data_IF_048660437055
#
_entry.id   IF_048660437055
#
_cell.length_a   1.000
_cell.length_b   1.000
_cell.length_c   1.000
_cell.angle_alpha   90.00
_cell.angle_beta   90.00
_cell.angle_gamma   90.00
#
_symmetry.space_group_name_H-M   'P 1'
#
loop_
_entity.id
_entity.type
_entity.pdbx_description
1 polymer ?
#
# COMPACT_ATOMS: atom_id res chain seq x y z
N UNK A 1 -13.83 5.89 -7.78
CA UNK A 1 -12.20 6.23 -8.17
C UNK A 1 -11.67 7.33 -8.14
N UNK A 2 -10.97 7.67 -6.55
CA UNK A 2 -10.55 8.96 -6.30
C UNK A 2 -9.61 8.62 -5.52
N UNK A 3 -9.29 7.50 -5.13
CA UNK A 3 -7.89 6.83 -4.20
C UNK A 3 -6.33 6.63 -5.73
N UNK A 4 -5.82 7.24 -4.95
CA UNK A 4 -3.79 6.96 -5.61
C UNK A 4 -3.35 6.26 -4.84
N UNK A 5 -4.09 5.35 -3.51
CA UNK A 5 -3.20 4.68 -3.14
C UNK A 5 -3.98 2.99 -2.81
N UNK A 6 -3.04 2.08 -3.14
CA UNK A 6 -4.64 1.04 -2.64
C UNK A 6 -3.63 0.26 -1.88
N UNK A 7 -4.37 -0.72 -0.75
CA UNK A 7 -3.90 -1.78 -0.12
C UNK A 7 -4.01 -2.71 -0.31
N UNK A 8 -3.02 -3.93 -0.11
CA UNK A 8 -2.77 -5.09 -1.27
C UNK A 8 -3.36 -6.08 0.42
N UNK A 9 -3.88 -7.13 0.18
CA UNK A 9 -4.22 -8.37 1.15
C UNK A 9 -2.77 -8.81 1.82
N UNK A 10 -1.56 -8.77 1.09
CA UNK A 10 -0.42 -9.33 1.51
C UNK A 10 0.76 -8.12 1.26
N UNK A 11 1.75 -8.78 1.90
CA UNK A 11 3.02 -7.68 1.85
C UNK A 11 3.75 -7.53 0.85
N UNK A 12 2.89 -7.14 -0.29
CA UNK A 12 3.97 -7.21 -1.62
C UNK A 12 2.71 -6.82 -2.55
N UNK A 13 3.68 -5.39 -2.96
CA UNK A 13 2.95 -4.48 -4.61
C UNK A 13 3.12 -5.79 -5.68
N UNK A 14 2.09 -5.69 -6.39
CA UNK A 14 2.20 -6.02 -8.17
C UNK A 14 3.64 -4.73 -8.36
N UNK A 15 4.57 -5.66 -9.17
CA UNK A 15 5.49 -4.90 -9.99
C UNK A 15 6.07 -4.15 -9.20
N UNK A 16 6.01 -2.69 -10.02
CA UNK A 16 6.09 -1.46 -10.02
C UNK A 16 5.80 -0.27 -8.97
N UNK A 17 4.69 -0.66 -8.35
CA UNK A 17 3.77 -0.04 -7.74
C UNK A 17 3.72 0.05 -6.47
N UNK A 18 5.31 -0.43 -5.78
CA UNK A 18 5.62 -0.35 -4.87
C UNK A 18 6.24 1.49 -3.92
N UNK A 19 5.89 1.84 -3.27
CA UNK A 19 5.46 2.95 -2.75
C UNK A 19 7.41 3.34 -1.91
N UNK A 20 8.32 3.84 -1.98
CA UNK A 20 9.70 3.52 -2.12
C UNK A 20 10.08 4.99 -1.52
N UNK A 21 9.26 5.80 -0.88
CA UNK A 21 9.92 7.06 -0.38
C UNK A 21 8.97 6.76 1.09
N UNK A 22 9.42 7.47 2.30
CA UNK A 22 8.80 7.77 3.28
C UNK A 22 7.98 8.62 3.68
N UNK A 23 8.03 10.13 2.86
CA UNK A 23 7.07 11.06 2.53
C UNK A 23 5.75 9.99 1.94
N UNK A 24 5.72 9.92 1.16
CA UNK A 24 4.26 9.31 0.08
C UNK A 24 4.07 8.26 0.87
N UNK A 25 5.06 7.08 1.75
CA UNK A 25 4.40 6.29 2.43
C UNK A 25 3.42 6.95 3.25
N UNK A 26 3.23 7.98 4.26
CA UNK A 26 3.23 8.56 5.02
C UNK A 26 1.32 9.38 4.57
N UNK A 27 1.73 10.11 3.46
CA UNK A 27 0.69 10.42 2.58
C UNK A 27 -0.52 9.41 2.89
N UNK A 28 0.05 8.08 1.93
CA UNK A 28 -0.60 7.04 1.40
C UNK A 28 -1.52 6.32 3.03
N UNK A 29 -1.06 6.17 3.98
CA UNK A 29 -0.83 5.41 5.18
C UNK A 29 -1.84 6.73 6.11
N UNK A 30 -1.97 7.89 5.97
CA UNK A 30 -2.95 8.91 6.84
C UNK A 30 -4.56 8.98 5.67
N UNK A 31 -4.73 8.50 4.28
CA UNK A 31 -5.46 8.47 3.17
C UNK A 31 -6.10 7.27 3.71
N UNK A 32 -5.80 5.83 3.67
CA UNK A 32 -6.34 4.55 4.18
C UNK A 32 -6.27 4.77 5.42
N UNK A 33 -5.56 5.11 6.51
CA UNK A 33 -5.70 4.51 7.66
C UNK A 33 -5.94 6.03 8.65
N UNK A 34 -6.92 6.80 8.85
CA UNK A 34 -6.85 7.92 9.24
C UNK A 34 -6.89 7.98 10.79
N UNK A 35 -6.18 8.59 11.86
CA UNK A 35 -5.54 8.73 12.69
C UNK A 35 -4.66 7.43 13.00
N UNK A 36 -4.10 6.50 12.32
CA UNK A 36 -2.75 5.78 12.55
C UNK A 36 -1.73 6.33 13.59
N UNK A 37 -1.08 5.66 14.22
CA UNK A 37 0.29 5.74 14.52
C UNK A 37 1.33 6.31 13.38
N UNK A 38 2.16 6.90 13.99
CA UNK A 38 3.11 7.84 13.06
C UNK A 38 3.86 6.94 12.18
N UNK A 39 4.34 7.10 11.30
CA UNK A 39 5.09 6.24 10.41
C UNK A 39 6.40 5.88 11.57
N UNK A 40 6.48 4.29 10.99
CA UNK A 40 7.74 3.98 11.96
C UNK A 40 8.85 3.25 10.62
N UNK A 41 10.20 3.98 10.41
CA UNK A 41 11.08 3.34 9.75
C UNK A 41 11.76 2.37 9.84
N UNK A 42 11.81 1.59 9.32
CA UNK A 42 13.04 0.33 9.31
C UNK A 42 13.70 -0.15 8.17
N UNK A 43 14.68 -1.16 8.53
CA UNK A 43 15.39 -1.83 7.39
C UNK A 43 15.83 -2.92 7.69
N UNK A 44 14.76 -3.82 7.65
CA UNK A 44 15.25 -5.75 7.45
C UNK A 44 14.54 -6.24 6.52
N UNK A 45 15.58 -7.08 6.12
CA UNK A 45 14.96 -8.22 4.75
C UNK A 45 13.79 -9.60 5.57
N UNK A 46 13.58 -9.53 6.92
CA UNK A 46 12.33 -9.92 6.69
C UNK A 46 10.60 -9.75 6.86
N UNK A 47 10.62 -8.26 6.46
CA UNK A 47 9.57 -7.71 6.36
C UNK A 47 9.20 -7.01 5.55
N UNK A 48 7.97 -6.86 4.72
CA UNK A 48 7.75 -6.12 3.03
C UNK A 48 8.63 -4.84 3.14
N UNK A 49 9.02 -4.71 1.63
CA UNK A 49 9.67 -3.72 1.37
C UNK A 49 8.84 -2.78 0.96
N UNK A 50 9.40 -1.54 1.13
CA UNK A 50 8.46 -0.52 0.81
C UNK A 50 7.49 0.18 1.97
N UNK A 51 6.33 0.24 1.45
CA UNK A 51 5.19 1.10 2.89
C UNK A 51 4.06 -0.09 2.81
N UNK A 52 4.11 -0.50 4.56
CA UNK A 52 3.13 -1.53 4.18
C UNK A 52 2.31 -1.32 6.05
N UNK A 53 1.38 -1.83 6.01
CA UNK A 53 0.14 -1.42 7.09
C UNK A 53 0.66 -3.01 7.96
N UNK A 54 0.85 -3.05 9.39
CA UNK A 54 0.58 -3.70 9.92
C UNK A 54 -0.48 -3.88 10.87
N UNK A 55 -1.70 -4.71 10.46
CA UNK A 55 -3.13 -4.86 11.53
C UNK A 55 -3.46 -5.12 12.52
N UNK A 56 -2.01 -5.99 12.69
CA UNK A 56 -2.14 -6.04 14.75
C UNK A 56 -1.92 -5.08 15.36
N UNK A 57 -1.08 -4.43 14.67
CA UNK A 57 -0.44 -2.99 15.32
C UNK A 57 -1.60 -1.67 15.01
N UNK A 58 -1.64 -1.73 14.71
CA UNK A 58 -2.67 -0.52 13.62
C UNK A 58 -1.58 0.63 13.74
N UNK A 59 -0.57 0.02 12.63
CA UNK A 59 0.77 0.83 12.52
C UNK A 59 1.55 0.99 11.19
N UNK A 60 1.56 2.00 11.07
CA UNK A 60 2.03 1.92 9.25
C UNK A 60 4.11 2.19 9.18
N UNK A 61 4.41 1.54 8.81
CA UNK A 61 5.58 1.11 8.15
C UNK A 61 6.18 1.18 7.10
N UNK A 62 7.40 1.73 6.66
CA UNK A 62 8.08 2.16 5.67
C UNK A 62 9.78 1.20 5.50
N UNK A 63 9.70 0.17 5.31
CA UNK A 63 11.05 -0.62 4.79
C UNK A 63 11.76 -0.40 3.98
N UNK A 64 13.05 0.15 4.16
CA UNK A 64 13.86 0.07 2.97
C UNK A 64 14.78 -1.37 2.58
N UNK A 65 14.61 -2.06 3.41
CA UNK A 65 15.40 -3.86 3.30
C UNK A 65 14.24 -4.45 3.14
N UNK A 66 13.21 -4.31 2.64
CA UNK A 66 12.21 -5.46 2.91
C UNK A 66 12.27 -6.81 1.93
N UNK A 67 11.57 -7.62 1.93
CA UNK A 67 11.32 -8.53 0.74
C UNK A 67 10.06 -7.41 -0.39
N UNK A 68 10.20 -7.80 -1.44
CA UNK A 68 9.32 -7.66 -2.34
C UNK A 68 8.10 -8.48 -2.41
N UNK A 69 8.41 -9.80 -2.37
CA UNK A 69 7.43 -10.63 -2.57
C UNK A 69 6.81 -11.41 -0.93
N UNK A 70 6.67 -10.68 -0.22
CA UNK A 70 5.95 -11.06 1.12
C UNK A 70 4.82 -11.59 1.08
N UNK A 71 4.10 -12.45 0.89
CA UNK A 71 3.61 -13.50 1.29
C UNK A 71 1.99 -13.27 2.82
N UNK A 72 2.84 -11.85 3.74
CA UNK A 72 2.34 -12.13 5.09
C UNK A 72 0.56 -11.32 4.78
N UNK A 73 0.29 -11.53 5.31
CA UNK A 73 -1.26 -11.17 5.43
C UNK A 73 -1.78 -10.37 6.70
N UNK A 74 -1.13 -9.82 7.34
CA UNK A 74 -0.88 -9.11 8.57
C UNK A 74 -0.19 -7.37 8.02
N UNK A 75 0.85 -7.47 7.92
CA UNK A 75 1.49 -6.55 7.49
C UNK A 75 1.48 -6.48 5.27
N UNK A 76 -0.02 -5.89 5.34
CA UNK A 76 -0.27 -5.29 3.80
C UNK A 76 0.36 -4.63 3.49
N UNK A 77 0.88 -4.53 2.28
CA UNK A 77 1.60 -3.88 1.42
C UNK A 77 0.44 -2.26 0.80
N UNK A 78 1.15 -1.56 0.89
CA UNK A 78 0.62 0.04 0.27
C UNK A 78 1.01 0.12 -0.68
N UNK A 79 0.27 0.55 -2.06
CA UNK A 79 0.77 0.36 -3.20
C UNK A 79 -0.09 1.89 -4.13
N UNK A 80 0.83 2.00 -4.94
CA UNK A 80 0.30 3.38 -5.97
C UNK A 80 -1.11 2.33 -6.71
N UNK A 81 -2.00 3.03 -6.63
CA UNK A 81 -2.86 2.56 -7.79
C UNK A 81 -2.44 2.47 -9.38
N UNK A 82 -2.64 1.32 -10.02
CA UNK A 82 -1.99 1.60 -11.41
C UNK A 82 -2.83 2.83 -11.74
N UNK A 83 -2.35 3.83 -12.61
CA UNK A 83 -2.96 4.87 -13.76
C UNK A 83 -3.95 4.56 -14.45
N UNK A 84 -4.39 3.83 -14.12
CA UNK A 84 -5.94 3.33 -15.00
C UNK A 84 -7.27 3.56 -14.37
N UNK A 85 -7.13 4.34 -13.37
CA UNK A 85 -8.11 5.18 -12.80
C UNK A 85 -8.27 6.53 -13.07
N UNK A 86 -7.11 7.05 -14.02
CA UNK A 86 -7.33 8.53 -14.69
C UNK A 86 -8.07 8.48 -16.00
N UNK A 87 -8.01 7.35 -16.99
CA UNK A 87 -9.10 7.42 -18.36
C UNK A 87 -10.11 7.00 -17.83
N UNK A 88 -10.59 7.01 -16.98
CA UNK A 88 -12.20 6.14 -16.94
C UNK A 88 -12.30 4.98 -17.43
N UNK A 89 -11.65 4.15 -17.91
CA UNK A 89 -11.78 3.46 -18.84
C UNK A 89 -11.37 1.52 -17.86
N UNK A 90 -12.43 0.75 -17.87
CA UNK A 90 -11.79 -0.69 -17.53
C UNK A 90 -11.13 -1.18 -17.60
N UNK A 91 -9.88 -1.16 -17.98
CA UNK A 91 -8.64 -1.76 -17.88
C UNK A 91 -8.47 -3.33 -17.05
N UNK A 92 -8.81 -4.60 -17.66
CA UNK A 92 -8.84 -5.55 -17.22
C UNK A 92 -8.81 -6.27 -15.47
N UNK A 93 -7.72 -5.21 -14.95
CA UNK A 93 -6.98 -6.27 -13.62
C UNK A 93 -7.03 -5.38 -12.42
N UNK A 94 -8.33 -4.90 -12.22
CA UNK A 94 -8.69 -3.87 -10.98
C UNK A 94 -9.50 -4.72 -10.00
N UNK A 95 -8.88 -5.30 -9.17
CA UNK A 95 -9.58 -6.81 -8.33
C UNK A 95 -9.92 -5.35 -6.92
N UNK A 96 -11.50 -5.26 -6.73
CA UNK A 96 -11.83 -4.62 -5.49
C UNK A 96 -13.18 -3.39 -5.92
N UNK A 97 -14.09 -3.34 -5.36
CA UNK A 97 -15.17 -2.60 -5.13
C UNK A 97 -14.58 -1.38 -4.45
N UNK A 98 -15.01 -0.06 -5.63
CA UNK A 98 -15.22 0.78 -5.32
C UNK A 98 -14.69 1.95 -6.30
N UNK A 99 -15.44 1.56 -7.68
CA UNK A 99 -16.15 2.49 -8.16
C UNK A 99 -17.64 2.47 -8.34
N UNK A 100 -18.36 2.61 -7.38
CA UNK A 100 -19.72 2.82 -7.17
C UNK A 100 -19.70 4.56 -6.61
N UNK A 101 -20.83 5.23 -7.59
CA UNK A 101 -22.05 4.94 -7.64
C UNK A 101 -22.86 5.79 -7.44
N UNK A 102 -22.79 6.97 -8.53
CA UNK A 102 -23.81 8.59 -7.87
C UNK A 102 -23.53 9.26 -7.25
#
# INVERSE_FOLDING_TARGET
CNSTFIQMPLGACLDASAILSEIECAEAGAILHPGSAPLTQITSSQYPHGCYWKLSAGQLFYNTGGDRKSADTDRRAICRAASTCSDRVRNGDEVGVDCGGT
#
